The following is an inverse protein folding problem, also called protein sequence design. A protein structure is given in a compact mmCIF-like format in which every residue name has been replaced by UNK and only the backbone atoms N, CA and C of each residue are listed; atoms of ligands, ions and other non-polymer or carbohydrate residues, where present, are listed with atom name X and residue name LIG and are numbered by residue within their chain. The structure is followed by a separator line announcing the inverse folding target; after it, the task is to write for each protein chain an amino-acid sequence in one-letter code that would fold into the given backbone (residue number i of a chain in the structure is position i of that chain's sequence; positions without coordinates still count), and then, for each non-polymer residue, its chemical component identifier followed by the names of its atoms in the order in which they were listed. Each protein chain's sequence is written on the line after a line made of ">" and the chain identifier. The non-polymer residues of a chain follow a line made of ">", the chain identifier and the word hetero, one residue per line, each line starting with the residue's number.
data_IF_271198085366
#
_entry.id   IF_271198085366
#
_cell.length_a   1.000
_cell.length_b   1.000
_cell.length_c   1.000
_cell.angle_alpha   90.00
_cell.angle_beta   90.00
_cell.angle_gamma   90.00
#
_symmetry.space_group_name_H-M   'P 1'
#
loop_
_entity.id
_entity.type
_entity.pdbx_description
1 polymer ?
#
# COMPACT_ATOMS: atom_id res chain seq x y z
N UNK A 1 9.76 -1.09 -7.51
CA UNK A 1 10.27 -2.48 -7.52
C UNK A 1 11.24 -2.82 -8.32
N UNK A 2 12.67 -2.60 -7.65
CA UNK A 2 13.72 -3.63 -8.42
C UNK A 2 13.56 -5.17 -8.34
N UNK A 3 13.87 -6.01 -9.20
CA UNK A 3 14.07 -7.19 -9.40
C UNK A 3 15.48 -7.85 -9.71
N UNK A 4 15.72 -8.89 -9.10
CA UNK A 4 16.84 -9.41 -9.38
C UNK A 4 16.60 -10.48 -8.98
N UNK A 5 16.43 -11.80 -9.57
CA UNK A 5 16.56 -13.27 -9.83
C UNK A 5 17.07 -14.21 -8.45
N UNK A 6 16.66 -14.55 -7.81
CA UNK A 6 17.45 -15.33 -6.90
C UNK A 6 18.37 -16.65 -8.08
N UNK A 7 19.63 -16.87 -7.38
CA UNK A 7 20.27 -18.77 -7.75
C UNK A 7 19.67 -19.58 -8.01
N UNK A 8 19.21 -20.22 -9.41
CA UNK A 8 18.55 -21.02 -9.79
C UNK A 8 18.24 -22.26 -8.64
N UNK A 9 19.67 -22.67 -7.68
CA UNK A 9 19.55 -23.50 -6.51
C UNK A 9 18.77 -23.28 -5.75
N UNK A 10 18.01 -22.15 -5.56
CA UNK A 10 17.13 -21.35 -4.08
C UNK A 10 15.41 -21.76 -4.81
N UNK A 11 15.36 -22.02 -5.75
CA UNK A 11 13.60 -21.35 -5.70
C UNK A 11 13.51 -22.78 -7.09
N UNK A 12 12.23 -23.75 -7.12
CA UNK A 12 11.68 -23.79 -7.96
C UNK A 12 11.31 -23.45 -8.94
N UNK A 13 11.19 -23.62 -10.19
CA UNK A 13 10.80 -22.95 -11.26
C UNK A 13 8.99 -22.99 -11.63
N UNK A 14 8.62 -22.33 -11.28
CA UNK A 14 6.69 -22.40 -11.97
C UNK A 14 6.36 -22.92 -10.74
N UNK A 15 5.00 -22.59 -10.74
CA UNK A 15 4.08 -23.43 -9.25
C UNK A 15 3.05 -24.64 -9.60
N UNK A 16 3.23 -25.51 -8.97
CA UNK A 16 1.95 -26.53 -8.58
C UNK A 16 1.00 -26.29 -8.09
N UNK A 17 0.62 -24.72 -7.61
CA UNK A 17 -0.62 -24.42 -6.83
C UNK A 17 -1.07 -23.07 -7.05
N UNK A 18 -2.31 -22.52 -7.10
CA UNK A 18 -2.09 -20.88 -7.02
C UNK A 18 -2.01 -20.52 -5.59
N UNK A 19 -1.73 -18.95 -5.94
CA UNK A 19 -1.46 -18.00 -4.57
C UNK A 19 -2.44 -18.15 -3.83
N UNK A 20 -2.29 -18.78 -2.47
CA UNK A 20 -3.48 -18.49 -1.52
C UNK A 20 -2.71 -17.68 -0.06
N UNK A 21 -2.00 -17.41 0.30
CA UNK A 21 -0.94 -17.17 1.62
C UNK A 21 -0.38 -16.34 1.08
N UNK A 22 0.36 -15.52 2.00
CA UNK A 22 1.13 -14.27 2.06
C UNK A 22 2.02 -15.04 3.94
N UNK A 23 3.05 -15.23 3.84
CA UNK A 23 3.59 -15.69 4.78
C UNK A 23 4.89 -14.75 5.07
N UNK A 24 5.20 -13.98 6.27
CA UNK A 24 6.04 -13.23 6.48
C UNK A 24 6.82 -13.66 7.34
N UNK A 25 8.26 -13.19 7.55
CA UNK A 25 9.14 -13.64 8.07
C UNK A 25 10.11 -12.27 8.28
N UNK A 26 11.26 -13.03 9.18
CA UNK A 26 12.25 -11.59 9.32
C UNK A 26 13.53 -12.57 9.13
N UNK A 27 14.78 -11.36 8.55
CA UNK A 27 15.99 -12.53 7.69
C UNK A 27 16.46 -12.34 9.06
N UNK A 28 16.43 -11.60 10.58
CA UNK A 28 17.27 -12.15 11.91
C UNK A 28 18.79 -11.33 11.78
N UNK A 29 18.99 -10.52 10.92
CA UNK A 29 20.15 -9.85 10.99
C UNK A 29 19.77 -8.20 10.94
N UNK A 30 21.27 -8.03 11.86
CA UNK A 30 21.27 -6.13 12.42
C UNK A 30 21.60 -5.44 10.76
N UNK A 31 21.07 -4.83 10.78
CA UNK A 31 21.61 -3.62 9.72
C UNK A 31 21.98 -3.79 8.20
N UNK A 32 21.17 -5.21 7.85
CA UNK A 32 20.95 -5.46 6.84
C UNK A 32 19.52 -4.25 5.85
N UNK A 33 19.81 -4.87 4.31
CA UNK A 33 19.36 -3.93 3.17
C UNK A 33 18.82 -5.23 2.74
N UNK A 34 17.47 -4.82 2.17
CA UNK A 34 16.88 -5.89 0.73
C UNK A 34 17.44 -5.58 -0.18
N UNK A 35 18.40 -5.24 -0.54
CA UNK A 35 19.68 -5.03 -1.84
C UNK A 35 20.89 -6.40 -1.18
N UNK A 36 21.21 -6.23 -0.06
CA UNK A 36 22.27 -7.21 0.82
C UNK A 36 21.66 -8.77 0.51
N UNK A 37 20.38 -9.08 0.78
CA UNK A 37 20.14 -10.01 0.99
C UNK A 37 19.19 -10.28 -0.63
N UNK A 38 18.85 -9.71 -1.22
CA UNK A 38 18.48 -9.95 -3.01
C UNK A 38 19.94 -10.50 -3.87
N UNK A 39 20.99 -9.67 -3.49
CA UNK A 39 22.34 -10.12 -4.23
C UNK A 39 23.35 -11.00 -3.31
N UNK A 40 22.86 -11.62 -2.35
CA UNK A 40 23.74 -12.44 -1.70
C UNK A 40 22.67 -14.15 -2.37
N UNK A 41 21.38 -13.86 -2.32
CA UNK A 41 20.52 -15.30 -2.86
C UNK A 41 20.42 -15.25 -4.99
N UNK A 42 21.30 -14.33 -5.38
CA UNK A 42 21.41 -14.11 -6.37
C UNK A 42 22.61 -14.37 -7.13
N UNK A 43 23.48 -14.70 -5.70
CA UNK A 43 25.11 -15.42 -6.11
C UNK A 43 25.53 -16.76 -5.40
N UNK A 44 24.56 -16.91 -4.29
CA UNK A 44 24.57 -18.00 -2.75
C UNK A 44 24.21 -19.36 -2.92
N UNK A 45 24.01 -20.62 -3.54
CA UNK A 45 23.50 -21.31 -3.39
C UNK A 45 22.72 -21.78 -1.70
N UNK A 46 21.81 -21.36 -1.47
CA UNK A 46 21.55 -21.84 0.00
C UNK A 46 20.63 -22.74 0.55
N UNK A 47 19.55 -23.22 -0.94
CA UNK A 47 18.65 -24.10 -0.46
C UNK A 47 17.21 -23.39 0.06
N UNK A 48 17.43 -22.33 0.33
CA UNK A 48 16.30 -21.38 0.23
C UNK A 48 16.23 -20.10 -0.13
N UNK A 49 14.53 -19.56 0.16
CA UNK A 49 14.59 -17.92 -0.91
C UNK A 49 13.53 -17.35 -0.03
N UNK A 50 13.38 -16.07 -0.65
CA UNK A 50 11.87 -15.89 -0.36
C UNK A 50 11.46 -14.73 -1.61
N UNK A 51 10.39 -14.87 -1.70
CA UNK A 51 9.59 -13.44 -2.78
C UNK A 51 10.45 -12.03 -2.63
N UNK A 52 10.08 -11.49 -1.74
CA UNK A 52 10.16 -10.21 -1.30
C UNK A 52 11.46 -9.88 -0.09
N UNK A 53 12.13 -9.14 -0.38
CA UNK A 53 12.91 -8.36 0.93
C UNK A 53 12.69 -7.27 1.05
N UNK A 54 12.36 -6.14 2.28
CA UNK A 54 11.72 -5.11 3.22
C UNK A 54 12.74 -4.70 3.70
N UNK A 55 13.27 -3.07 3.27
CA UNK A 55 14.03 -2.80 4.29
C UNK A 55 13.36 -1.59 4.59
N UNK A 56 14.05 -0.27 5.57
CA UNK A 56 13.78 1.04 5.42
C UNK A 56 13.80 2.12 4.18
N UNK A 57 13.92 1.40 2.88
CA UNK A 57 13.58 2.38 2.01
C UNK A 57 13.37 1.94 1.03
N UNK A 58 13.27 0.29 0.45
CA UNK A 58 12.83 -0.28 -0.53
C UNK A 58 12.13 -1.46 0.01
N UNK A 59 11.59 -1.58 -1.05
CA UNK A 59 10.80 -3.39 -1.70
C UNK A 59 11.75 -3.83 -2.54
N UNK A 60 12.15 -5.10 -2.73
CA UNK A 60 13.19 -5.83 -3.65
C UNK A 60 12.53 -7.18 -3.97
N UNK A 61 12.54 -7.24 -4.66
CA UNK A 61 11.92 -8.78 -5.33
C UNK A 61 12.99 -9.93 -5.97
N UNK A 62 13.20 -10.98 -5.00
CA UNK A 62 14.13 -11.95 -5.42
C UNK A 62 13.85 -13.29 -6.38
N UNK A 63 12.79 -13.69 -5.77
CA UNK A 63 12.01 -14.68 -7.04
C UNK A 63 10.79 -14.25 -7.78
N UNK A 64 10.68 -14.55 -8.77
CA UNK A 64 9.47 -14.16 -9.33
C UNK A 64 8.06 -15.08 -9.01
N UNK A 65 6.99 -14.63 -8.97
CA UNK A 65 5.62 -14.69 -8.38
C UNK A 65 5.51 -15.95 -8.78
N UNK A 66 5.49 -16.05 -10.54
CA UNK A 66 5.46 -16.86 -10.90
C UNK A 66 6.11 -18.17 -10.15
N UNK A 67 7.48 -18.59 -10.15
CA UNK A 67 8.24 -19.37 -9.31
C UNK A 67 7.62 -19.45 -8.03
N UNK A 68 8.45 -20.84 -7.48
CA UNK A 68 8.00 -21.50 -6.22
C UNK A 68 9.66 -20.88 -5.62
N UNK A 69 9.67 -19.77 -4.37
CA UNK A 69 10.32 -19.55 -3.29
C UNK A 69 10.32 -20.92 -2.04
N UNK A 70 11.51 -20.70 -1.30
CA UNK A 70 11.27 -22.51 -0.32
C UNK A 70 11.94 -21.05 0.58
N UNK A 71 10.65 -20.96 1.84
CA UNK A 71 10.48 -19.84 2.65
C UNK A 71 10.03 -20.54 3.80
N UNK A 72 8.95 -21.78 3.66
CA UNK A 72 7.86 -22.52 4.85
C UNK A 72 8.23 -23.97 4.85
N UNK A 73 9.28 -23.98 3.96
CA UNK A 73 8.96 -26.05 3.97
C UNK A 73 9.24 -26.53 5.30
N UNK A 74 8.63 -27.61 5.79
CA UNK A 74 8.91 -28.65 6.90
C UNK A 74 7.81 -29.63 6.63
N UNK A 75 8.82 -30.54 6.80
CA UNK A 75 8.20 -32.36 7.01
C UNK A 75 7.27 -32.34 7.89
N UNK A 76 6.41 -31.37 9.07
CA UNK A 76 5.62 -31.24 10.26
C UNK A 76 5.13 -29.68 9.86
N UNK A 77 4.30 -29.26 8.52
CA UNK A 77 4.06 -28.41 8.82
C UNK A 77 3.13 -28.07 10.25
N UNK A 78 2.49 -27.26 10.81
CA UNK A 78 1.63 -26.70 11.91
C UNK A 78 0.21 -27.01 10.58
N UNK A 79 0.36 -25.99 10.36
CA UNK A 79 -0.64 -25.04 8.97
C UNK A 79 -1.14 -26.24 8.02
N UNK A 80 -2.53 -26.44 8.23
CA UNK A 80 -2.98 -27.98 7.39
C UNK A 80 -2.64 -27.57 5.85
N UNK A 81 -2.73 -26.04 5.34
CA UNK A 81 -2.81 -26.09 3.85
C UNK A 81 -1.67 -25.33 3.09
N UNK A 82 -1.49 -24.03 4.31
CA UNK A 82 -0.42 -23.51 3.23
C UNK A 82 0.97 -24.13 3.32
N UNK A 83 1.58 -24.02 2.12
CA UNK A 83 2.94 -24.34 1.19
C UNK A 83 3.94 -23.15 0.83
N UNK A 84 5.39 -23.50 0.33
CA UNK A 84 5.79 -22.98 -0.48
C UNK A 84 5.05 -22.63 -1.94
N UNK A 85 4.53 -24.04 -2.42
CA UNK A 85 4.10 -24.08 -3.91
C UNK A 85 2.52 -23.29 -3.81
N UNK A 86 2.51 -22.89 -2.77
CA UNK A 86 0.77 -21.82 -2.63
C UNK A 86 0.85 -20.53 -2.02
N UNK A 87 2.01 -20.19 -1.65
CA UNK A 87 2.41 -19.17 -1.09
C UNK A 87 3.22 -17.74 -1.17
N UNK A 88 3.48 -16.84 -1.11
CA UNK A 88 4.23 -15.73 -1.25
C UNK A 88 4.76 -15.09 -0.19
N UNK A 89 6.56 -15.57 0.06
CA UNK A 89 7.53 -15.24 1.36
C UNK A 89 8.20 -14.20 1.09
N UNK A 90 7.69 -12.90 2.22
CA UNK A 90 8.11 -11.68 2.54
C UNK A 90 9.17 -11.64 3.51
N UNK A 91 10.51 -11.02 3.79
CA UNK A 91 11.43 -11.34 4.68
C UNK A 91 11.66 -9.48 4.63
N UNK A 92 11.15 -9.48 6.24
CA UNK A 92 11.74 -8.36 6.66
C UNK A 92 12.82 -8.13 7.23
N UNK A 93 14.23 -6.79 6.85
CA UNK A 93 14.94 -7.21 7.19
C UNK A 93 15.07 -5.78 8.37
N UNK A 94 16.66 -6.04 9.08
CA UNK A 94 17.05 -4.99 9.85
C UNK A 94 15.59 -5.01 11.15
N UNK A 95 14.80 -6.12 11.46
CA UNK A 95 13.69 -6.32 12.30
C UNK A 95 14.13 -7.10 13.45
N UNK A 96 15.48 -7.39 14.16
CA UNK A 96 16.25 -8.13 15.59
C UNK A 96 15.24 -7.72 16.42
N UNK A 97 15.27 -6.28 16.91
CA UNK A 97 15.11 -5.55 18.40
C UNK A 97 13.30 -4.94 18.33
N UNK A 98 12.82 -5.15 17.29
CA UNK A 98 11.61 -5.04 17.11
C UNK A 98 11.39 -4.91 15.33
N UNK A 99 10.56 -4.62 14.50
CA UNK A 99 9.99 -4.53 13.23
C UNK A 99 10.15 -2.39 13.28
N UNK A 100 10.93 -1.99 12.48
CA UNK A 100 11.22 -0.69 12.22
C UNK A 100 9.65 -0.54 11.64
N UNK A 101 8.88 0.79 12.20
CA UNK A 101 7.83 1.75 11.69
C UNK A 101 7.60 1.64 10.25
N UNK A 102 8.97 2.05 9.37
CA UNK A 102 9.31 2.00 8.45
C UNK A 102 8.97 0.90 7.32
N UNK A 103 9.78 0.08 8.09
CA UNK A 103 9.82 -1.54 7.73
C UNK A 103 8.65 -2.09 7.39
N UNK A 104 7.66 -2.27 8.87
CA UNK A 104 6.37 -2.21 9.25
C UNK A 104 5.13 -1.26 7.87
N UNK A 105 5.36 -0.42 7.80
CA UNK A 105 4.53 0.33 6.52
C UNK A 105 4.68 -0.30 5.35
N UNK A 106 5.79 -0.46 4.72
CA UNK A 106 6.59 -0.82 3.34
C UNK A 106 5.79 -2.18 3.30
N UNK A 107 6.03 -2.92 4.28
CA UNK A 107 5.31 -4.78 4.18
C UNK A 107 4.06 -4.55 4.17
N UNK A 108 2.78 -3.58 5.37
CA UNK A 108 1.93 -3.34 5.10
C UNK A 108 1.28 -3.16 3.53
N UNK A 109 1.87 -1.74 3.11
CA UNK A 109 1.09 -1.87 1.39
C UNK A 109 1.93 -2.62 0.49
N UNK A 110 3.06 -3.62 0.74
CA UNK A 110 3.20 -4.95 0.06
C UNK A 110 1.98 -5.42 0.27
N UNK A 111 2.14 -5.80 1.12
CA UNK A 111 0.85 -7.25 1.58
C UNK A 111 -0.78 -6.97 0.94
N UNK A 112 -0.85 -5.58 1.82
CA UNK A 112 -2.21 -5.06 0.68
C UNK A 112 -2.23 -5.17 -0.92
N UNK A 113 -1.16 -4.89 -1.31
CA UNK A 113 -0.95 -4.84 -2.79
C UNK A 113 -0.79 -6.57 -3.37
N UNK A 114 -0.64 -7.25 -2.57
CA UNK A 114 -0.37 -8.80 -2.77
C UNK A 114 -1.96 -9.37 -2.56
N UNK A 115 -2.92 -8.81 -2.02
CA UNK A 115 -4.14 -9.64 -1.39
C UNK A 115 -4.68 -8.89 -2.52
N UNK A 116 -4.88 -7.50 -2.58
CA UNK A 116 -6.28 -7.43 -4.13
C UNK A 116 -5.58 -7.97 -4.97
N UNK A 117 -3.91 -8.19 -5.78
CA UNK A 117 -3.43 -8.89 -7.11
C UNK A 117 -4.47 -10.55 -7.07
N UNK A 118 -4.42 -11.14 -5.45
CA UNK A 118 -4.55 -12.64 -5.44
C UNK A 118 -5.98 -12.87 -5.38
N UNK A 119 -6.87 -11.77 -4.45
CA UNK A 119 -7.95 -12.22 -3.84
C UNK A 119 -7.79 -12.82 -2.31
N UNK A 120 -6.63 -12.47 -2.05
CA UNK A 120 -6.71 -12.83 -0.47
C UNK A 120 -6.16 -12.07 0.04
N UNK A 121 -7.49 -12.60 1.52
CA UNK A 121 -8.11 -11.87 2.72
C UNK A 121 -7.27 -11.77 3.83
N UNK A 122 -7.06 -11.44 4.63
CA UNK A 122 -6.28 -11.08 6.23
C UNK A 122 -6.24 -12.40 6.67
N UNK A 123 -7.05 -12.89 7.11
CA UNK A 123 -6.88 -14.68 7.59
C UNK A 123 -5.96 -15.62 7.07
N UNK A 124 -5.50 -15.18 5.86
CA UNK A 124 -4.56 -15.93 5.12
C UNK A 124 -2.63 -14.59 4.68
N UNK A 125 -2.66 -14.27 5.61
CA UNK A 125 -1.82 -13.75 5.93
C UNK A 125 -1.28 -14.08 6.66
N UNK A 126 0.08 -14.81 7.13
CA UNK A 126 0.70 -15.74 8.34
C UNK A 126 1.87 -15.65 8.60
N UNK A 127 2.32 -15.77 10.10
CA UNK A 127 4.05 -15.85 9.87
C UNK A 127 3.89 -16.84 9.50
N UNK A 128 5.76 -17.31 9.76
CA UNK A 128 6.66 -18.46 9.34
C UNK A 128 5.78 -19.47 10.84
N UNK A 129 5.87 -18.08 11.86
CA UNK A 129 5.39 -19.17 13.00
C UNK A 129 4.03 -20.23 13.12
N UNK A 130 2.72 -19.32 12.18
CA UNK A 130 1.77 -20.08 11.96
C UNK A 130 1.59 -21.35 11.08
N UNK A 131 2.63 -21.25 10.17
CA UNK A 131 3.06 -22.51 9.27
C UNK A 131 3.55 -23.55 9.85
N UNK A 132 4.56 -23.33 10.55
CA UNK A 132 5.96 -24.48 10.85
C UNK A 132 6.26 -24.35 12.34
N UNK A 133 5.67 -23.58 13.47
CA UNK A 133 5.62 -23.26 14.54
C UNK A 133 7.10 -22.72 15.01
N UNK A 134 8.11 -22.38 13.71
CA UNK A 134 9.57 -21.36 13.90
C UNK A 134 9.43 -20.54 14.14
N UNK A 135 10.17 -20.03 15.53
CA UNK A 135 10.13 -18.66 15.99
C UNK A 135 10.26 -17.43 15.30
N UNK A 136 9.48 -17.32 14.04
CA UNK A 136 9.53 -16.21 12.76
C UNK A 136 8.55 -15.66 12.43
N UNK A 137 8.53 -14.01 12.41
CA UNK A 137 9.75 -13.30 12.68
C UNK A 137 9.32 -13.30 14.27
N UNK A 138 10.58 -13.42 15.08
CA UNK A 138 10.66 -13.26 16.31
C UNK A 138 10.00 -11.96 17.07
N UNK A 139 10.35 -11.03 16.38
CA UNK A 139 9.72 -10.02 17.40
C UNK A 139 7.77 -10.04 17.12
N UNK A 140 7.16 -10.53 16.64
CA UNK A 140 6.20 -10.22 16.50
C UNK A 140 5.10 -12.09 16.94
N UNK A 141 5.82 -12.90 17.05
CA UNK A 141 6.18 -14.16 18.09
C UNK A 141 6.39 -13.62 19.54
N UNK A 142 7.01 -13.21 19.94
CA UNK A 142 7.39 -12.80 21.41
C UNK A 142 6.45 -11.92 21.66
N UNK A 143 6.01 -10.38 21.00
CA UNK A 143 4.56 -10.12 21.03
C UNK A 143 3.67 -10.00 20.28
N UNK A 144 2.68 -10.95 20.66
CA UNK A 144 1.31 -11.10 19.50
C UNK A 144 0.45 -9.54 19.44
N UNK A 145 0.84 -8.47 20.37
CA UNK A 145 0.04 -7.40 20.24
C UNK A 145 0.56 -6.96 18.84
N UNK A 146 1.54 -6.43 18.54
CA UNK A 146 2.39 -5.86 17.21
C UNK A 146 1.74 -6.88 16.34
N UNK A 147 1.78 -7.81 16.08
CA UNK A 147 1.09 -9.08 15.13
C UNK A 147 0.00 -8.57 14.70
N UNK A 148 -1.02 -8.50 15.78
CA UNK A 148 -2.49 -7.99 16.01
C UNK A 148 -2.77 -6.60 15.19
N UNK A 149 -1.69 -5.65 15.67
CA UNK A 149 -1.68 -4.31 15.54
C UNK A 149 -1.77 -4.47 13.73
N UNK A 150 -0.28 -4.93 13.04
CA UNK A 150 -0.10 -5.40 12.01
C UNK A 150 -1.02 -5.73 10.87
N UNK A 151 -1.83 -6.76 11.79
CA UNK A 151 -2.87 -7.38 11.05
C UNK A 151 -4.21 -6.74 10.46
N UNK A 152 -4.67 -5.84 11.64
CA UNK A 152 -5.61 -4.53 11.78
C UNK A 152 -5.29 -3.60 10.70
N UNK A 153 -4.04 -3.33 10.23
CA UNK A 153 -3.74 -2.24 9.46
C UNK A 153 -3.89 -2.60 7.79
N UNK A 154 -3.66 -4.05 7.43
CA UNK A 154 -4.18 -4.84 6.37
C UNK A 154 -5.84 -4.21 5.89
N UNK A 155 -6.10 -4.39 7.18
CA UNK A 155 -7.82 -4.22 6.72
C UNK A 155 -8.04 -2.80 6.22
N UNK A 156 -8.22 -2.31 5.03
CA UNK A 156 -8.94 -1.50 4.09
C UNK A 156 -10.70 -1.73 4.29
N UNK A 157 -10.48 -0.20 5.18
CA UNK A 157 -12.05 0.19 5.55
C UNK A 157 -12.29 0.36 4.09
N UNK A 158 -13.43 -0.32 3.55
CA UNK A 158 -13.91 0.07 1.96
C UNK A 158 -14.97 1.12 2.61
N UNK A 159 -13.75 2.24 1.75
CA UNK A 159 -14.84 3.54 2.26
C UNK A 159 -16.85 3.05 1.13
N UNK A 160 -17.94 2.94 1.74
CA UNK A 160 -18.72 2.94 1.48
C UNK A 160 -19.17 3.87 0.41
N UNK A 161 -19.97 4.29 -0.57
CA UNK A 161 -20.51 5.19 -1.36
C UNK A 161 -20.89 6.25 -0.60
N UNK A 162 -21.93 6.00 0.50
CA UNK A 162 -22.18 7.26 1.19
C UNK A 162 -21.33 7.96 2.04
N UNK A 163 -19.93 7.18 2.75
CA UNK A 163 -19.25 7.70 3.04
C UNK A 163 -18.07 8.65 2.92
N UNK A 164 -17.66 8.05 0.89
CA UNK A 164 -17.40 8.98 -0.02
C UNK A 164 -18.13 10.28 -0.40
N UNK A 165 -19.44 10.09 -0.66
CA UNK A 165 -20.75 11.15 -0.54
C UNK A 165 -20.56 11.88 0.43
N UNK A 166 -20.60 11.48 1.33
CA UNK A 166 -20.23 12.37 2.81
C UNK A 166 -18.73 13.32 3.05
N UNK A 167 -18.04 12.58 2.53
CA UNK A 167 -16.64 13.32 2.57
C UNK A 167 -16.16 13.90 1.64
N UNK A 168 -17.00 14.05 0.38
CA UNK A 168 -17.10 14.60 -0.64
C UNK A 168 -17.89 16.28 -0.80
N UNK A 169 -19.35 16.18 0.06
CA UNK A 169 -20.00 17.06 0.30
C UNK A 169 -19.00 17.89 1.53
N UNK A 170 -18.32 17.66 2.65
CA UNK A 170 -17.97 17.95 3.99
C UNK A 170 -16.56 19.12 2.80
N UNK A 171 -15.99 18.26 1.47
CA UNK A 171 -14.61 18.93 1.30
C UNK A 171 -15.41 20.11 0.09
N UNK A 172 -15.90 19.91 -0.54
CA UNK A 172 -16.85 21.03 -1.59
C UNK A 172 -17.50 22.05 -0.45
N UNK A 173 -18.23 21.94 0.82
CA UNK A 173 -18.58 22.94 1.53
C UNK A 173 -17.54 23.73 1.89
N UNK A 174 -16.28 22.69 2.46
CA UNK A 174 -15.20 24.06 3.09
C UNK A 174 -14.52 24.61 1.86
N UNK A 175 -14.40 24.28 0.51
CA UNK A 175 -13.85 24.43 -0.38
C UNK A 175 -14.51 25.84 -0.76
N UNK A 176 -16.03 25.93 -1.04
CA UNK A 176 -16.84 26.80 -1.13
C UNK A 176 -16.28 27.92 -0.33
N UNK A 177 -15.71 27.64 1.46
CA UNK A 177 -16.03 28.84 2.41
C UNK A 177 -14.48 30.03 2.45
N UNK A 178 -13.59 28.78 1.38
CA UNK A 178 -12.70 29.69 1.04
C UNK A 178 -12.75 30.92 0.50
N UNK A 179 -11.32 31.94 1.11
CA UNK A 179 -11.75 33.37 0.20
C UNK A 179 -10.81 33.13 -1.23
N UNK A 180 -11.27 33.97 -1.71
CA UNK A 180 -10.20 34.18 -3.31
C UNK A 180 -9.43 34.00 -3.17
N UNK A 181 -8.26 33.42 -4.08
CA UNK A 181 -6.71 33.96 -3.76
C UNK A 181 -6.43 35.15 -4.91
N UNK A 182 -5.39 35.76 -3.77
CA UNK A 182 -5.08 37.01 -4.40
C UNK A 182 -4.69 37.45 -5.52
N UNK A 183 -4.17 36.43 -6.42
CA UNK A 183 -4.03 36.23 -7.78
C UNK A 183 -5.65 36.57 -8.63
N UNK A 184 -6.21 35.90 -8.25
CA UNK A 184 -7.59 36.23 -8.89
C UNK A 184 -8.99 37.20 -8.62
N UNK A 185 -8.46 37.77 -7.60
CA UNK A 185 -9.28 38.78 -6.86
C UNK A 185 -9.05 39.93 -8.28
N UNK A 186 -8.09 40.73 -9.17
CA UNK A 186 -8.13 41.63 -9.81
C UNK A 186 -9.51 41.28 -10.71
N UNK A 187 -9.46 39.57 -11.71
CA UNK A 187 -10.00 38.83 -12.63
C UNK A 187 -11.66 38.78 -12.17
N UNK A 188 -11.52 38.44 -10.93
CA UNK A 188 -13.16 38.42 -10.05
C UNK A 188 -13.54 40.23 -10.26
N UNK A 189 -13.28 41.13 -10.43
CA UNK A 189 -13.24 42.54 -9.82
C UNK A 189 -13.78 43.04 -10.96
N UNK A 190 -12.70 42.77 -12.15
CA UNK A 190 -12.85 42.87 -13.71
C UNK A 190 -14.58 41.74 -14.24
N UNK A 191 -14.69 40.91 -13.80
CA UNK A 191 -16.14 39.89 -14.05
C UNK A 191 -17.38 40.48 -13.17
N UNK A 192 -17.03 41.49 -12.29
CA UNK A 192 -18.18 41.88 -11.65
C UNK A 192 -18.65 42.96 -11.97
N UNK A 193 -17.65 44.32 -12.50
CA UNK A 193 -17.66 45.45 -12.94
C UNK A 193 -18.22 45.07 -14.89
N UNK A 194 -17.79 43.96 -15.20
CA UNK A 194 -18.66 43.85 -16.56
C UNK A 194 -19.88 42.77 -16.94
N UNK A 195 -20.51 42.57 -15.33
CA UNK A 195 -21.46 42.22 -15.01
C UNK A 195 -22.01 40.34 -15.51
N UNK A 196 -20.85 40.19 -15.08
CA UNK A 196 -20.70 38.39 -15.64
C UNK A 196 -20.53 37.97 -14.24
N UNK A 197 -20.34 38.46 -13.06
CA UNK A 197 -20.41 37.99 -11.81
C UNK A 197 -21.49 39.14 -10.86
N UNK A 198 -21.62 38.48 -9.53
CA UNK A 198 -22.84 39.19 -8.71
C UNK A 198 -21.52 38.70 -7.57
N UNK A 199 -21.54 40.08 -6.55
CA UNK A 199 -21.22 39.73 -5.44
C UNK A 199 -22.37 40.17 -4.64
N UNK A 200 -22.23 39.79 -3.63
CA UNK A 200 -23.23 40.16 -2.16
C UNK A 200 -22.60 40.46 -0.82
N UNK A 201 -23.11 41.88 -0.85
CA UNK A 201 -22.39 42.69 0.53
C UNK A 201 -20.84 42.48 0.40
N UNK A 202 -20.24 43.10 -0.86
CA UNK A 202 -19.04 42.83 -0.56
C UNK A 202 -17.63 41.99 -1.29
N UNK A 203 -18.61 40.44 -0.85
CA UNK A 203 -17.62 38.96 -1.20
C UNK A 203 -18.76 38.19 -2.35
N UNK A 204 -17.82 37.32 -3.21
CA UNK A 204 -18.14 36.78 -4.11
C UNK A 204 -18.28 35.41 -3.07
N UNK A 205 -19.83 34.93 -3.15
CA UNK A 205 -19.87 33.59 -2.45
C UNK A 205 -19.26 33.03 -3.25
N UNK A 206 -18.76 31.41 -2.74
CA UNK A 206 -17.77 30.44 -3.52
C UNK A 206 -16.26 30.63 -4.20
N UNK A 207 -15.71 31.95 -4.29
CA UNK A 207 -15.10 32.19 -5.02
C UNK A 207 -13.92 30.72 -5.38
N UNK A 208 -13.85 29.87 -4.68
CA UNK A 208 -13.00 28.64 -5.14
C UNK A 208 -13.95 27.25 -5.21
N UNK A 209 -15.09 27.63 -5.31
CA UNK A 209 -15.91 26.58 -5.79
C UNK A 209 -15.84 26.43 -7.28
N UNK A 210 -16.60 25.00 -7.43
CA UNK A 210 -16.64 24.31 -8.79
C UNK A 210 -17.91 25.49 -9.66
N UNK A 211 -17.41 25.67 -10.41
CA UNK A 211 -18.37 25.93 -11.46
C UNK A 211 -19.30 24.85 -12.25
N UNK A 212 -20.28 24.94 -12.40
CA UNK A 212 -21.32 24.00 -12.95
C UNK A 212 -21.60 24.35 -14.73
N UNK A 213 -21.67 23.01 -15.76
CA UNK A 213 -22.34 23.66 -16.86
C UNK A 213 -22.82 24.60 -17.34
N UNK A 214 -24.31 24.18 -16.27
CA UNK A 214 -25.35 25.28 -15.78
C UNK A 214 -25.12 27.24 -16.08
N UNK A 215 -24.10 27.28 -14.71
CA UNK A 215 -23.55 28.50 -14.34
C UNK A 215 -22.94 29.00 -15.49
N UNK A 216 -21.05 28.19 -15.90
CA UNK A 216 -20.85 28.55 -16.92
C UNK A 216 -21.59 29.30 -18.20
N UNK A 217 -23.04 28.41 -18.84
CA UNK A 217 -23.52 29.05 -19.68
C UNK A 217 -24.38 30.06 -19.35
N UNK A 218 -25.00 30.27 -18.23
CA UNK A 218 -25.42 31.93 -17.51
C UNK A 218 -24.32 32.96 -18.26
N UNK A 219 -22.99 32.39 -18.04
CA UNK A 219 -22.13 33.70 -17.48
C UNK A 219 -21.76 33.50 -19.49
N UNK A 220 -21.50 32.82 -19.87
CA UNK A 220 -21.08 33.12 -21.30
C UNK A 220 -22.32 33.89 -22.06
N UNK A 221 -23.58 33.21 -21.89
CA UNK A 221 -24.47 33.86 -22.32
C UNK A 221 -24.74 35.44 -21.78
N UNK A 222 -24.63 35.86 -20.71
CA UNK A 222 -24.00 37.19 -20.76
C UNK A 222 -23.11 38.43 -20.63
N UNK A 223 -21.73 37.66 -21.07
CA UNK A 223 -21.12 37.95 -22.51
C UNK A 223 -21.45 37.96 -23.77
N UNK A 224 -22.14 37.49 -24.25
CA UNK A 224 -22.71 37.20 -25.45
C UNK A 224 -23.38 38.47 -26.33
N UNK A 225 -24.29 39.04 -24.64
CA UNK A 225 -24.83 40.11 -25.42
C UNK A 225 -24.22 41.88 -24.97
N UNK A 226 -23.49 41.49 -24.88
CA UNK A 226 -22.49 43.09 -24.90
C UNK A 226 -21.81 43.00 -26.25
#
# INVERSE_FOLDING_TARGET
>A
MTFKQAHRGNYSPGRTQPIEYIVVHYTANRGDTAKNNVDYFARTVTGTSAHYFVDRNAVMQSVDEGDTAWHCGSDHPWHPYCRNSNSIGIEMCDSVDGVPDDVRSLTVSLVQELMSRYGIDSSHVLRHYDVTGKRCPAPWVDNPAEWMEFKSMLEVEEVTQEQFNQMMEVYLSQRNEKPADDWAKPYIQDAIDAGAMTDVGGTIERPQGFITRQEMAIVAAALAKK
#
